data_IF_389209126561
#
_entry.id   IF_389209126561
#
_cell.length_a   1.000
_cell.length_b   1.000
_cell.length_c   1.000
_cell.angle_alpha   90.00
_cell.angle_beta   90.00
_cell.angle_gamma   90.00
#
_symmetry.space_group_name_H-M   'P 1'
#
loop_
_entity.id
_entity.type
_entity.pdbx_description
1 polymer ?
#
# COMPACT_ATOMS: atom_id res chain seq x y z
N UNK A 1 -10.97 1.62 31.51
CA UNK A 1 -9.67 1.99 31.50
C UNK A 1 -8.99 1.74 29.78
N UNK A 2 -8.38 3.53 30.10
CA UNK A 2 -7.85 3.84 28.55
C UNK A 2 -7.14 3.19 27.79
N UNK A 3 -7.55 2.69 26.60
CA UNK A 3 -6.14 1.49 26.10
C UNK A 3 -4.88 1.91 25.99
N UNK A 4 -3.69 1.13 26.46
CA UNK A 4 -2.22 1.88 26.35
C UNK A 4 -2.33 1.90 24.66
N UNK A 5 -1.43 3.01 24.64
CA UNK A 5 -0.67 2.84 22.85
C UNK A 5 0.63 2.31 22.82
N UNK A 6 0.51 0.54 22.31
CA UNK A 6 1.28 -0.14 22.43
C UNK A 6 2.49 -0.12 21.00
N UNK A 7 3.68 -0.43 20.68
CA UNK A 7 4.28 -0.17 19.50
C UNK A 7 3.81 -0.72 18.39
N UNK A 8 2.36 -1.75 18.20
CA UNK A 8 1.89 -1.90 17.16
C UNK A 8 1.25 -1.23 16.52
N UNK A 9 0.34 -0.13 17.34
CA UNK A 9 -0.35 0.51 16.87
C UNK A 9 0.42 1.75 15.88
N UNK A 10 1.26 2.29 16.46
CA UNK A 10 2.32 3.40 15.70
C UNK A 10 2.75 2.53 14.55
N UNK A 11 3.14 1.77 14.50
CA UNK A 11 3.75 0.60 13.19
C UNK A 11 2.66 0.56 12.21
N UNK A 12 1.12 0.15 12.75
CA UNK A 12 -0.09 0.28 11.97
C UNK A 12 0.02 1.64 11.22
N UNK A 13 0.06 2.87 12.12
CA UNK A 13 -0.89 4.07 11.50
C UNK A 13 0.58 4.56 11.02
N UNK A 14 2.00 3.98 10.93
CA UNK A 14 2.88 4.75 10.07
C UNK A 14 2.73 3.85 8.96
N UNK A 15 1.80 2.50 8.75
CA UNK A 15 1.54 2.93 6.92
C UNK A 15 0.59 2.92 6.44
N UNK A 16 -0.76 3.41 7.27
CA UNK A 16 -1.82 4.23 7.19
C UNK A 16 -1.27 6.03 6.37
N UNK A 17 -0.55 5.76 7.29
CA UNK A 17 0.29 7.12 6.68
C UNK A 17 1.28 6.89 4.90
N UNK A 18 1.68 5.94 5.09
CA UNK A 18 2.50 5.42 3.72
C UNK A 18 1.20 5.75 2.50
N UNK A 19 0.14 5.15 2.98
CA UNK A 19 -0.99 5.44 2.01
C UNK A 19 -1.09 6.87 1.34
N UNK A 20 -1.42 7.61 2.73
CA UNK A 20 -1.22 8.95 2.55
C UNK A 20 -0.82 9.53 1.86
N UNK A 21 0.52 9.22 1.96
CA UNK A 21 1.90 9.83 1.15
C UNK A 21 2.06 9.56 -0.19
N UNK A 22 1.71 8.16 -0.45
CA UNK A 22 1.24 7.66 -1.53
C UNK A 22 0.43 8.49 -2.67
N UNK A 23 -0.61 9.04 -2.13
CA UNK A 23 -2.04 9.58 -2.18
C UNK A 23 -1.32 11.34 -3.23
N UNK A 24 -0.16 11.20 -2.35
CA UNK A 24 0.32 12.69 -2.59
C UNK A 24 1.49 12.32 -3.69
N UNK A 25 2.14 11.00 -4.19
CA UNK A 25 2.47 11.01 -5.41
C UNK A 25 1.73 10.54 -6.73
N UNK A 26 0.66 10.14 -6.14
CA UNK A 26 -0.61 10.29 -7.43
C UNK A 26 -1.00 12.03 -7.55
N UNK A 27 -1.45 12.50 -6.88
CA UNK A 27 -1.05 13.74 -7.00
C UNK A 27 -0.60 14.52 -7.90
N UNK A 28 0.75 14.50 -7.43
CA UNK A 28 1.94 15.42 -8.41
C UNK A 28 1.84 15.06 -9.40
N UNK A 29 2.19 13.67 -9.39
CA UNK A 29 2.08 12.88 -10.81
C UNK A 29 1.07 13.32 -11.79
N UNK A 30 -0.04 13.37 -11.25
CA UNK A 30 -1.45 13.78 -12.48
C UNK A 30 -1.64 15.38 -12.44
N UNK A 31 -1.26 15.77 -11.49
CA UNK A 31 -0.93 17.08 -11.54
C UNK A 31 -0.25 17.58 -12.76
N UNK A 32 1.01 17.43 -12.40
CA UNK A 32 2.32 17.83 -13.42
C UNK A 32 2.10 16.96 -15.15
N UNK A 33 1.82 15.77 -14.95
CA UNK A 33 2.15 15.01 -16.16
C UNK A 33 0.97 14.13 -16.96
N UNK A 34 -0.41 14.82 -16.10
CA UNK A 34 -1.54 14.51 -16.43
C UNK A 34 -2.65 15.84 -17.48
N UNK A 35 -3.11 15.81 -16.27
CA UNK A 35 -4.88 16.52 -16.57
C UNK A 35 -4.56 18.14 -15.55
N UNK A 36 -3.58 18.51 -14.79
CA UNK A 36 -3.67 19.33 -14.19
C UNK A 36 -4.92 19.66 -13.33
N UNK A 37 -5.21 20.96 -13.44
CA UNK A 37 -6.93 21.37 -12.51
C UNK A 37 -7.47 20.21 -12.39
N UNK A 38 -7.79 19.47 -13.03
CA UNK A 38 -8.79 17.90 -13.15
C UNK A 38 -8.29 17.10 -12.30
N UNK A 39 -6.58 17.11 -12.14
CA UNK A 39 -6.67 16.36 -10.84
C UNK A 39 -6.88 16.92 -9.46
N UNK A 40 -6.99 17.94 -9.35
CA UNK A 40 -7.25 18.95 -8.11
C UNK A 40 -8.66 18.84 -8.05
N UNK A 41 -9.72 19.03 -9.02
CA UNK A 41 -11.02 18.37 -8.84
C UNK A 41 -11.19 17.04 -8.33
N UNK A 42 -10.67 16.04 -9.20
CA UNK A 42 -10.72 14.73 -8.95
C UNK A 42 -9.86 14.22 -7.72
N UNK A 43 -9.37 14.96 -6.28
CA UNK A 43 -8.75 14.44 -5.29
C UNK A 43 -9.73 15.06 -4.53
N UNK A 44 -10.22 16.64 -4.74
CA UNK A 44 -11.68 17.03 -4.08
C UNK A 44 -13.00 16.32 -3.84
N UNK A 45 -12.78 15.78 -4.93
CA UNK A 45 -14.28 14.57 -4.96
C UNK A 45 -13.76 13.31 -3.66
N UNK A 46 -12.54 13.00 -4.03
CA UNK A 46 -12.27 11.57 -3.00
C UNK A 46 -12.20 12.17 -1.51
N UNK A 47 -11.97 13.55 -0.94
CA UNK A 47 -11.93 13.84 0.29
C UNK A 47 -13.66 13.91 0.80
N UNK A 48 -13.94 14.35 -0.28
CA UNK A 48 -15.42 15.09 -0.04
C UNK A 48 -16.19 13.78 0.43
N UNK A 49 -15.72 12.69 -0.55
CA UNK A 49 -16.57 11.30 -0.11
C UNK A 49 -15.98 10.66 0.99
N UNK A 50 -14.86 10.30 1.24
CA UNK A 50 -13.94 9.84 2.15
C UNK A 50 -13.24 10.72 3.35
N UNK A 51 -13.04 11.73 3.58
CA UNK A 51 -12.85 12.61 3.84
C UNK A 51 -11.05 12.99 4.13
N UNK A 52 -10.86 13.96 4.35
CA UNK A 52 -9.37 14.68 4.48
C UNK A 52 -7.89 13.60 4.43
N UNK A 53 -6.87 13.71 4.62
CA UNK A 53 -6.06 13.10 4.86
C UNK A 53 -5.53 13.29 6.32
N UNK A 54 -5.47 12.51 7.01
CA UNK A 54 -4.78 12.50 8.40
C UNK A 54 -3.91 13.94 8.66
N UNK A 55 -4.16 14.89 9.96
CA UNK A 55 -3.41 15.87 9.94
C UNK A 55 -1.69 14.96 10.41
N UNK A 56 -1.16 16.17 9.88
CA UNK A 56 0.56 15.66 10.56
C UNK A 56 0.61 16.07 11.81
N UNK A 57 0.10 15.10 13.03
CA UNK A 57 0.22 15.23 14.49
C UNK A 57 0.59 13.87 14.96
N UNK A 58 0.71 13.83 16.00
CA UNK A 58 1.51 12.50 16.51
C UNK A 58 0.28 11.48 17.02
N UNK A 59 0.00 10.34 16.82
CA UNK A 59 -0.88 9.50 16.48
C UNK A 59 -1.43 9.64 18.32
N UNK A 60 -1.42 9.59 19.31
CA UNK A 60 -1.82 9.82 20.28
C UNK A 60 -2.79 10.90 20.85
N UNK A 61 -2.50 12.21 19.56
CA UNK A 61 -3.62 12.95 20.09
C UNK A 61 -4.69 13.19 19.01
N UNK A 62 -4.98 12.73 18.38
CA UNK A 62 -5.58 12.11 17.13
C UNK A 62 -6.70 10.80 17.48
N UNK A 63 -5.82 9.62 18.19
CA UNK A 63 -6.64 8.64 18.01
C UNK A 63 -8.10 8.57 19.00
N UNK A 64 -8.89 7.74 18.80
CA UNK A 64 -9.70 7.60 20.12
C UNK A 64 -9.24 6.01 20.81
N UNK A 65 -8.90 6.75 22.22
CA UNK A 65 -8.20 6.16 23.01
C UNK A 65 -9.31 5.14 23.55
N UNK A 66 -10.73 5.16 23.15
CA UNK A 66 -12.09 4.51 23.85
C UNK A 66 -12.27 3.02 22.89
N UNK A 67 -11.26 3.32 21.52
CA UNK A 67 -11.47 2.34 20.65
C UNK A 67 -10.25 2.26 19.29
N UNK A 68 -8.83 2.04 20.05
CA UNK A 68 -7.40 2.32 19.50
C UNK A 68 -8.03 1.37 18.05
N UNK A 69 -8.57 0.04 18.56
CA UNK A 69 -8.43 -1.10 17.16
C UNK A 69 -9.18 -0.73 15.77
N UNK A 70 -10.77 0.01 16.61
CA UNK A 70 -11.61 -0.01 15.48
C UNK A 70 -11.36 1.63 14.75
N UNK A 71 -10.84 2.35 15.56
CA UNK A 71 -10.26 4.03 14.69
C UNK A 71 -9.10 3.26 13.52
N UNK A 72 -8.29 2.58 14.01
CA UNK A 72 -7.25 2.10 13.05
C UNK A 72 -7.71 1.50 12.06
N UNK A 73 -8.78 0.59 11.95
CA UNK A 73 -9.42 0.02 11.12
C UNK A 73 -10.43 0.70 10.54
N UNK A 74 -10.98 1.72 10.75
CA UNK A 74 -11.66 2.76 10.25
C UNK A 74 -10.38 3.98 9.10
N UNK A 75 -9.41 4.13 9.49
CA UNK A 75 -7.99 4.41 9.07
C UNK A 75 -7.68 4.12 8.16
N UNK A 76 -7.56 2.86 7.93
CA UNK A 76 -7.31 1.95 6.85
C UNK A 76 -8.33 1.91 5.28
N UNK A 77 -9.83 1.70 6.20
CA UNK A 77 -10.54 1.62 5.25
C UNK A 77 -11.11 2.78 4.72
N UNK A 78 -10.76 4.09 5.26
CA UNK A 78 -10.95 4.99 4.82
C UNK A 78 -9.74 5.52 3.64
N UNK A 79 -8.26 5.70 4.05
CA UNK A 79 -6.99 6.21 3.07
C UNK A 79 -7.01 5.26 2.27
N UNK A 80 -7.26 3.53 2.04
CA UNK A 80 -7.42 2.57 0.66
C UNK A 80 -8.53 2.89 -0.15
N UNK A 81 -9.52 3.30 0.69
CA UNK A 81 -10.51 3.48 -0.15
C UNK A 81 -10.81 5.04 -1.06
N UNK A 82 -10.05 6.13 -0.30
CA UNK A 82 -10.01 7.06 -0.75
C UNK A 82 -8.90 7.49 -1.63
N UNK A 83 -7.96 7.12 -1.46
CA UNK A 83 -6.53 6.57 -2.55
C UNK A 83 -7.32 5.94 -3.81
N UNK A 84 -8.35 4.67 -3.89
CA UNK A 84 -8.55 4.05 -4.51
C UNK A 84 -9.69 5.17 -5.73
N UNK A 85 -10.40 5.36 -5.01
CA UNK A 85 -11.55 6.64 -5.46
C UNK A 85 -10.74 7.60 -6.44
N UNK A 86 -10.17 8.27 -5.67
CA UNK A 86 -8.97 9.52 -6.67
C UNK A 86 -8.35 9.19 -8.06
N UNK A 87 -8.10 7.47 -7.61
CA UNK A 87 -7.83 7.09 -8.91
C UNK A 87 -8.52 6.85 -9.98
N UNK A 88 -9.58 6.57 -9.16
CA UNK A 88 -10.89 5.54 -10.23
C UNK A 88 -11.36 7.64 -11.00
N UNK A 89 -11.27 8.61 -10.23
CA UNK A 89 -11.55 9.85 -10.30
C UNK A 89 -11.18 10.31 -12.15
N UNK A 90 -9.32 9.94 -11.91
CA UNK A 90 -8.72 10.65 -12.49
C UNK A 90 -9.02 9.30 -13.88
N UNK A 91 -9.06 8.20 -13.75
CA UNK A 91 -9.29 7.65 -14.73
C UNK A 91 -10.56 8.15 -15.28
N UNK A 92 -11.57 8.06 -14.73
CA UNK A 92 -13.11 8.86 -15.54
C UNK A 92 -13.50 9.83 -16.08
N UNK A 93 -12.23 10.73 -15.49
CA UNK A 93 -11.82 12.46 -15.98
C UNK A 93 -10.80 12.47 -17.03
N UNK A 94 -9.75 11.90 -16.94
CA UNK A 94 -8.51 11.90 -17.37
C UNK A 94 -7.84 10.73 -18.48
N UNK A 95 -8.87 9.60 -18.58
CA UNK A 95 -8.80 8.34 -18.71
C UNK A 95 -8.22 7.41 -18.67
N UNK A 96 -7.62 6.61 -19.67
CA UNK A 96 -6.72 5.48 -19.30
C UNK A 96 -5.41 5.86 -18.83
N UNK A 97 -4.71 6.84 -19.20
CA UNK A 97 -3.82 7.45 -19.14
C UNK A 97 -3.63 7.36 -17.39
N UNK A 98 -4.25 8.05 -16.65
CA UNK A 98 -4.39 7.67 -15.25
C UNK A 98 -3.64 6.60 -14.41
N UNK A 99 -3.91 5.72 -15.22
CA UNK A 99 -3.30 4.20 -14.95
C UNK A 99 -1.99 4.04 -14.98
N UNK A 100 -0.99 4.36 -16.08
CA UNK A 100 0.02 4.90 -16.31
C UNK A 100 0.46 5.32 -15.32
N UNK A 101 -0.10 6.66 -15.13
CA UNK A 101 0.45 7.96 -13.60
C UNK A 101 0.35 7.38 -12.58
N UNK A 102 -0.67 6.74 -12.11
CA UNK A 102 -1.14 6.24 -11.06
C UNK A 102 0.44 4.85 -10.66
N UNK A 103 0.42 4.08 -12.07
CA UNK A 103 1.94 3.44 -11.71
C UNK A 103 2.98 3.79 -11.41
N UNK A 104 3.08 4.81 -11.67
CA UNK A 104 4.56 5.27 -11.84
C UNK A 104 4.62 6.23 -10.73
N UNK A 105 3.39 6.79 -10.14
CA UNK A 105 3.22 6.97 -8.69
C UNK A 105 3.74 6.07 -7.40
N UNK A 106 3.05 4.76 -7.70
CA UNK A 106 3.26 3.52 -7.10
C UNK A 106 4.84 3.15 -6.82
N UNK A 107 5.29 3.00 -8.30
CA UNK A 107 6.23 2.80 -8.16
C UNK A 107 7.63 3.69 -7.68
N UNK A 108 7.28 4.55 -7.74
CA UNK A 108 7.91 6.33 -7.07
C UNK A 108 8.30 6.33 -5.58
N UNK A 109 6.57 5.71 -5.01
CA UNK A 109 6.40 5.47 -4.18
C UNK A 109 7.18 4.33 -3.13
N UNK A 110 6.97 3.32 -4.06
CA UNK A 110 7.96 1.95 -3.66
C UNK A 110 9.48 1.94 -3.79
N UNK A 111 10.28 3.05 -4.79
CA UNK A 111 11.59 3.43 -4.31
C UNK A 111 12.14 4.16 -2.95
N UNK A 112 11.09 5.63 -2.82
CA UNK A 112 11.08 5.94 -1.51
C UNK A 112 11.23 5.59 -0.21
N UNK A 113 9.93 4.69 0.05
CA UNK A 113 9.54 3.54 1.18
C UNK A 113 10.77 2.65 0.99
N UNK A 114 11.38 2.20 0.16
CA UNK A 114 12.35 1.62 0.29
C UNK A 114 14.02 1.85 0.52
N UNK A 115 14.20 3.51 -0.01
CA UNK A 115 15.53 4.30 0.36
C UNK A 115 15.18 4.20 1.79
N UNK A 116 13.87 4.98 2.29
CA UNK A 116 13.93 4.48 4.06
C UNK A 116 13.90 3.95 4.65
N UNK A 117 13.85 2.46 4.25
CA UNK A 117 13.57 1.22 5.03
C UNK A 117 15.27 0.77 4.56
N UNK A 118 16.34 0.69 3.69
CA UNK A 118 17.60 1.17 3.89
C UNK A 118 18.50 1.76 4.89
N UNK A 119 17.96 3.24 5.18
CA UNK A 119 18.64 4.18 6.44
C UNK A 119 18.27 3.75 7.40
N UNK A 120 16.72 3.08 7.76
CA UNK A 120 16.64 2.30 9.17
C UNK A 120 18.53 1.57 9.83
N UNK A 121 18.64 0.64 8.99
CA UNK A 121 20.09 -0.35 8.71
C UNK A 121 19.66 -1.48 10.17
N UNK A 122 18.36 -1.77 10.13
CA UNK A 122 17.50 -3.02 10.62
C UNK A 122 16.95 -3.77 10.48
N UNK A 123 17.24 -4.23 8.92
CA UNK A 123 16.58 -5.60 8.23
C UNK A 123 17.79 -5.88 7.81
N UNK A 124 18.44 -7.73 7.66
CA UNK A 124 18.79 -8.30 6.44
C UNK A 124 18.58 -8.20 5.34
N UNK A 125 18.69 -7.10 4.67
CA UNK A 125 18.64 -7.32 3.53
C UNK A 125 19.49 -8.06 2.32
N UNK A 126 20.00 -8.81 2.86
CA UNK A 126 21.18 -10.17 1.86
C UNK A 126 19.97 -11.15 1.76
N UNK A 127 18.94 -11.52 3.08
CA UNK A 127 18.05 -12.69 2.60
C UNK A 127 16.83 -11.96 2.19
N UNK A 128 15.40 -12.83 1.60
CA UNK A 128 14.42 -12.90 1.45
C UNK A 128 13.88 -12.67 2.20
N UNK A 129 13.67 -13.21 3.95
CA UNK A 129 12.83 -12.83 4.75
C UNK A 129 13.02 -11.23 5.56
N UNK A 130 14.66 -11.29 5.00
CA UNK A 130 14.78 -9.38 5.81
C UNK A 130 14.21 -8.72 4.54
N UNK A 131 14.39 -8.90 3.97
CA UNK A 131 13.73 -8.13 2.75
C UNK A 131 11.79 -7.80 2.85
N UNK A 132 11.69 -9.31 3.14
CA UNK A 132 9.75 -9.71 3.14
C UNK A 132 9.62 -8.95 4.69
N UNK A 133 10.61 -9.05 5.78
CA UNK A 133 10.44 -8.19 6.78
C UNK A 133 10.38 -6.82 6.72
N UNK A 134 11.01 -6.04 6.30
CA UNK A 134 11.15 -4.50 5.59
C UNK A 134 9.91 -4.11 5.02
N UNK A 135 9.40 -5.23 3.83
CA UNK A 135 7.92 -4.84 2.77
C UNK A 135 6.91 -4.61 4.22
N UNK A 136 6.48 -6.04 5.19
CA UNK A 136 5.83 -5.83 6.09
C UNK A 136 5.84 -4.34 7.16
N UNK A 137 7.38 -3.94 7.26
CA UNK A 137 7.23 -2.86 8.17
C UNK A 137 6.37 -1.30 7.22
N UNK A 138 6.35 -1.21 5.97
CA UNK A 138 5.48 -0.37 4.77
C UNK A 138 4.24 -0.87 3.74
N UNK A 139 3.81 -1.91 3.62
CA UNK A 139 3.44 -2.34 2.76
C UNK A 139 1.98 -2.39 4.05
N UNK A 140 0.86 -1.73 3.86
CA UNK A 140 -0.46 -2.04 4.71
C UNK A 140 -1.43 -2.71 3.87
N UNK A 141 -1.28 -4.45 4.69
CA UNK A 141 -2.30 -4.99 4.49
C UNK A 141 -2.86 -5.49 5.38
N UNK A 142 -3.98 -4.92 5.70
CA UNK A 142 -5.02 -4.89 6.88
C UNK A 142 -4.43 -4.54 8.41
N UNK A 143 -5.50 -5.24 9.38
CA UNK A 143 -4.83 -5.49 10.60
C UNK A 143 -3.99 -6.40 10.97
N UNK A 144 -3.06 -6.39 11.75
CA UNK A 144 -2.21 -7.47 12.25
C UNK A 144 -2.90 -8.87 12.76
N UNK A 145 -4.21 -8.62 12.92
CA UNK A 145 -4.80 -9.70 13.14
C UNK A 145 -5.74 -10.84 12.24
N UNK A 146 -5.18 -9.74 11.20
CA UNK A 146 -6.45 -10.39 9.90
C UNK A 146 -5.45 -11.79 9.38
N UNK A 147 -4.21 -11.36 9.59
CA UNK A 147 -3.41 -13.08 8.86
C UNK A 147 -3.00 -13.25 7.74
N UNK A 148 -3.34 -12.30 6.65
CA UNK A 148 -3.62 -12.30 5.56
C UNK A 148 -2.43 -13.53 4.98
N UNK A 149 -1.34 -13.03 4.88
CA UNK A 149 -0.16 -14.03 4.66
C UNK A 149 0.36 -14.73 5.55
N UNK A 150 0.12 -16.45 4.58
CA UNK A 150 0.98 -17.65 4.99
C UNK A 150 1.97 -17.86 4.36
N UNK A 151 3.24 -18.23 5.30
CA UNK A 151 4.62 -18.55 4.54
C UNK A 151 4.70 -19.86 4.45
N UNK A 152 4.88 -20.20 2.83
CA UNK A 152 5.41 -21.70 2.66
C UNK A 152 6.46 -22.08 2.39
N UNK A 153 7.53 -21.12 1.89
CA UNK A 153 9.17 -21.26 2.07
C UNK A 153 9.76 -20.23 2.64
N UNK A 154 10.56 -20.46 3.64
CA UNK A 154 11.47 -19.24 4.03
C UNK A 154 12.74 -19.82 3.96
N UNK A 155 13.82 -19.27 2.78
CA UNK A 155 15.06 -19.90 3.17
C UNK A 155 15.85 -18.55 2.72
N UNK A 156 17.25 -18.04 2.53
CA UNK A 156 17.86 -17.07 2.55
C UNK A 156 17.78 -16.01 1.54
N UNK A 157 17.66 -17.14 0.33
CA UNK A 157 17.84 -17.45 -1.43
C UNK A 157 15.96 -17.19 -1.76
N UNK A 158 14.81 -17.22 -0.61
CA UNK A 158 13.17 -17.45 -0.95
C UNK A 158 12.80 -17.47 -0.65
N UNK A 159 12.11 -16.44 -0.53
CA UNK A 159 10.44 -16.60 0.86
C UNK A 159 9.22 -16.69 -0.26
N UNK A 160 8.86 -17.36 0.16
CA UNK A 160 7.49 -17.78 -0.82
C UNK A 160 5.91 -17.63 0.48
N UNK A 161 5.11 -16.59 -0.35
CA UNK A 161 4.00 -16.80 0.68
C UNK A 161 2.90 -16.30 0.02
N UNK A 162 1.27 -16.66 0.13
CA UNK A 162 0.51 -16.79 -0.24
C UNK A 162 -1.06 -16.29 0.18
N UNK A 163 -2.11 -15.64 0.15
CA UNK A 163 -2.98 -14.90 0.83
C UNK A 163 -4.51 -15.50 -0.21
N UNK A 164 -5.77 -15.82 0.50
CA UNK A 164 -6.70 -16.07 -0.18
C UNK A 164 -7.12 -14.96 -0.83
N UNK A 165 -7.06 -13.93 -0.29
CA UNK A 165 -7.35 -12.48 -1.25
C UNK A 165 -6.57 -11.38 -0.85
N UNK A 166 -7.31 -10.04 -1.54
CA UNK A 166 -6.37 -9.38 -1.20
C UNK A 166 -7.20 -8.35 -0.10
N UNK A 167 -6.74 -7.77 0.72
CA UNK A 167 -7.70 -7.45 2.04
C UNK A 167 -7.78 -5.76 1.73
N UNK A 168 -7.25 -5.12 0.90
CA UNK A 168 -7.48 -3.59 0.40
C UNK A 168 -8.54 -3.68 -1.18
N UNK A 169 -9.00 -5.26 -1.65
CA UNK A 169 -9.82 -5.18 -2.34
C UNK A 169 -11.28 -4.62 -2.24
N UNK A 170 -12.55 -4.74 -0.56
CA UNK A 170 -13.11 -4.51 -0.29
C UNK A 170 -13.37 -2.65 -0.46
N UNK A 171 -12.05 -2.00 -0.11
CA UNK A 171 -11.83 -0.67 -0.11
C UNK A 171 -11.99 -0.23 -1.46
N UNK A 172 -11.31 -1.00 -2.55
CA UNK A 172 -11.63 -0.57 -4.25
C UNK A 172 -12.81 -0.49 -4.75
N UNK A 173 -13.49 -2.21 -4.13
CA UNK A 173 -14.58 -2.25 -4.88
C UNK A 173 -15.51 -1.31 -4.76
N UNK A 174 -15.73 -0.77 -3.56
CA UNK A 174 -17.01 0.30 -3.09
C UNK A 174 -16.55 1.62 -4.16
N UNK A 175 -15.77 1.73 -4.29
CA UNK A 175 -14.96 3.10 -5.18
C UNK A 175 -15.65 3.08 -6.56
N UNK A 176 -15.96 1.46 -7.45
CA UNK A 176 -16.18 1.63 -8.15
C UNK A 176 -14.91 1.07 -9.21
N UNK A 177 -13.25 1.39 -8.79
CA UNK A 177 -12.49 1.21 -8.93
C UNK A 177 -12.12 -0.53 -9.22
N UNK A 178 -11.56 -1.01 -10.70
CA UNK A 178 -10.98 -2.42 -11.11
C UNK A 178 -10.02 -2.74 -10.21
N UNK A 179 -10.34 -4.13 -9.74
CA UNK A 179 -9.43 -4.65 -8.63
C UNK A 179 -8.29 -5.16 -9.33
N UNK A 180 -8.56 -5.41 -10.61
CA UNK A 180 -7.26 -5.51 -11.56
C UNK A 180 -6.08 -4.31 -11.81
N UNK A 181 -6.61 -3.08 -11.55
CA UNK A 181 -5.43 -2.43 -11.90
C UNK A 181 -5.07 -1.78 -10.08
N UNK A 182 -5.97 -2.21 -9.64
CA UNK A 182 -5.61 -1.89 -7.99
C UNK A 182 -3.86 -3.24 -7.72
N UNK A 183 -4.52 -4.44 -8.14
CA UNK A 183 -3.24 -4.92 -8.59
C UNK A 183 -2.37 -5.16 -8.86
N UNK A 184 -1.90 -4.31 -10.46
CA UNK A 184 -1.11 -4.26 -10.99
C UNK A 184 -0.34 -3.14 -10.52
N UNK A 185 -0.74 -2.03 -9.70
CA UNK A 185 -0.34 -0.85 -8.63
C UNK A 185 0.25 -1.54 -7.28
N UNK A 186 -0.01 -2.19 -7.02
CA UNK A 186 0.77 -3.36 -5.76
C UNK A 186 1.61 -3.96 -6.22
N UNK A 187 1.57 -4.30 -7.53
CA UNK A 187 2.53 -5.30 -7.95
C UNK A 187 3.72 -4.77 -8.28
N UNK A 188 3.16 -3.40 -8.76
CA UNK A 188 4.45 -2.07 -9.06
C UNK A 188 5.21 -1.48 -7.66
N UNK A 189 4.90 -1.31 -6.86
CA UNK A 189 5.27 -0.96 -5.39
C UNK A 189 5.99 -1.96 -4.79
N UNK A 190 5.73 -2.99 -4.99
CA UNK A 190 6.19 -4.08 -4.36
C UNK A 190 7.53 -4.59 -5.66
N UNK A 191 7.79 -4.92 -6.50
CA UNK A 191 8.60 -4.95 -7.55
C UNK A 191 9.78 -3.82 -7.45
N UNK A 192 8.96 -2.47 -7.27
CA UNK A 192 10.39 -1.16 -6.95
C UNK A 192 10.88 -1.23 -5.66
N UNK A 193 10.26 -1.35 -4.67
CA UNK A 193 10.55 -1.82 -3.25
C UNK A 193 11.65 -2.61 -3.05
N UNK A 194 11.54 -3.99 -3.56
CA UNK A 194 12.52 -4.98 -3.15
C UNK A 194 13.51 -4.95 -3.97
N UNK A 195 13.56 -4.65 -5.32
CA UNK A 195 15.04 -4.12 -6.35
C UNK A 195 15.72 -3.16 -6.01
N UNK A 196 14.93 -1.95 -5.28
CA UNK A 196 15.51 -0.71 -4.49
C UNK A 196 16.32 -1.15 -2.99
N UNK A 197 15.40 -2.16 -2.47
CA UNK A 197 16.32 -2.86 -1.42
C UNK A 197 17.42 -3.04 -1.11
N UNK A 198 17.13 -4.34 -2.14
CA UNK A 198 18.78 -5.34 -2.70
C UNK A 198 18.10 -5.83 -4.45
N UNK A 199 18.94 -4.96 -5.29
CA UNK A 199 18.81 -5.47 -7.03
C UNK A 199 19.04 -7.09 -6.58
N UNK A 200 19.96 -7.28 -6.03
CA UNK A 200 20.23 -9.21 -6.07
C UNK A 200 19.18 -9.97 -5.78
N UNK A 201 17.87 -9.40 -5.73
CA UNK A 201 16.36 -10.27 -5.63
C UNK A 201 15.60 -10.01 -6.35
N UNK A 202 14.39 -10.23 -6.92
CA UNK A 202 13.10 -10.22 -7.26
C UNK A 202 11.94 -10.15 -6.46
N UNK A 203 10.65 -9.71 -7.01
CA UNK A 203 9.21 -10.06 -6.82
C UNK A 203 8.68 -10.31 -7.54
N UNK A 204 8.18 -11.72 -7.66
CA UNK A 204 7.14 -12.38 -8.52
C UNK A 204 5.62 -12.62 -8.21
N UNK A 205 5.22 -11.88 -8.49
CA UNK A 205 3.60 -12.87 -8.38
C UNK A 205 3.36 -13.94 -9.16
N UNK A 206 3.47 -15.18 -8.49
CA UNK A 206 3.51 -16.39 -9.13
C UNK A 206 1.88 -16.99 -9.41
N UNK A 207 0.82 -16.97 -8.63
CA UNK A 207 -0.74 -16.87 -8.93
C UNK A 207 -1.27 -15.79 -8.39
N UNK A 208 -2.13 -15.60 -9.29
CA UNK A 208 -3.23 -14.70 -9.59
C UNK A 208 -4.71 -14.98 -8.86
N UNK A 209 -5.93 -14.43 -7.96
CA UNK A 209 -7.25 -14.87 -8.18
C UNK A 209 -8.19 -14.15 -9.15
N UNK A 210 -7.30 -13.03 -9.80
CA UNK A 210 -8.07 -12.63 -10.51
C UNK A 210 -7.48 -12.65 -12.08
N UNK A 211 -6.71 -14.18 -12.40
CA UNK A 211 -6.37 -14.46 -13.39
C UNK A 211 -7.40 -16.33 -13.29
N UNK A 212 -7.50 -16.48 -12.47
CA UNK A 212 -8.06 -17.72 -12.14
C UNK A 212 -7.90 -18.18 -11.43
N UNK A 213 -6.69 -18.63 -10.26
CA UNK A 213 -5.97 -19.10 -9.32
C UNK A 213 -6.57 -19.09 -8.26
N UNK A 214 -6.77 -20.03 -7.28
CA UNK A 214 -6.89 -20.47 -6.52
C UNK A 214 -6.75 -19.25 -4.76
N UNK A 215 -5.35 -19.10 -5.21
CA UNK A 215 -4.98 -18.08 -4.22
C UNK A 215 -3.69 -17.21 -5.06
N UNK A 216 -3.28 -15.82 -4.35
CA UNK A 216 -2.43 -15.19 -4.99
C UNK A 216 -1.46 -15.36 -4.18
N UNK A 217 0.06 -15.76 -4.86
CA UNK A 217 0.90 -16.63 -4.33
C UNK A 217 2.02 -15.54 -4.89
N UNK A 218 3.21 -14.81 -3.97
CA UNK A 218 4.25 -14.38 -4.34
C UNK A 218 5.58 -14.91 -3.51
N UNK A 219 6.78 -14.38 -4.44
CA UNK A 219 7.58 -14.74 -3.85
C UNK A 219 9.03 -13.59 -4.07
N UNK A 220 9.60 -13.61 -3.21
CA UNK A 220 11.24 -12.94 -3.39
C UNK A 220 12.01 -13.94 -3.32
N UNK A 221 12.67 -14.16 -4.88
CA UNK A 221 13.56 -14.87 -5.26
C UNK A 221 14.99 -14.52 -5.65
N UNK A 222 16.27 -14.39 -5.43
CA UNK A 222 17.57 -14.11 -5.45
C UNK A 222 17.70 -14.14 -7.23
N UNK A 223 18.67 -13.43 -8.08
CA UNK A 223 19.11 -13.70 -9.22
C UNK A 223 20.19 -13.11 -9.18
#
# INVERSE_FOLDING_TARGET
>A
MSAFLAPVHYWLYNKIRGVIEREQFIFKAAAENLCGGTAEEARSQAWQSYGEPLPETDLQEQIDHSNIHGWLQRQINVAESREAAFIQALVDNCGDAAIEVAQTAFREHGVHAARHADAQGKYETSTAPGIYKAINDYYLNGMPCDQADAILDSTADKLVWENAGCLQEPNWKRTGADSKIMKKLYNEWLAAFVNILNPGFVFNQTTDIQAGDKSNRYEIVRV
#
